data_IF_418504737678
#
_entry.id   IF_418504737678
#
_cell.length_a   1.000
_cell.length_b   1.000
_cell.length_c   1.000
_cell.angle_alpha   90.00
_cell.angle_beta   90.00
_cell.angle_gamma   90.00
#
_symmetry.space_group_name_H-M   'P 1'
#
loop_
_entity.id
_entity.type
_entity.pdbx_description
1 polymer ?
#
# COMPACT_ATOMS: atom_id res chain seq x y z
N UNK A 1 0.27 -56.28 -24.37
CA UNK A 1 0.29 -55.19 -23.99
C UNK A 1 -0.02 -53.70 -23.46
N UNK A 2 0.26 -53.52 -21.79
CA UNK A 2 -0.76 -52.94 -21.24
C UNK A 2 -0.17 -51.36 -21.25
N UNK A 3 -0.57 -50.09 -21.80
CA UNK A 3 0.05 -48.95 -21.56
C UNK A 3 -0.54 -48.66 -20.56
N UNK A 4 0.58 -48.85 -19.30
CA UNK A 4 0.18 -47.44 -18.19
C UNK A 4 0.76 -45.95 -18.36
N UNK A 5 -0.82 -45.13 -18.48
CA UNK A 5 -0.07 -43.72 -17.93
C UNK A 5 -0.04 -43.44 -17.28
N UNK A 6 0.95 -42.79 -17.15
CA UNK A 6 0.92 -42.26 -15.62
C UNK A 6 0.99 -40.75 -16.32
N UNK A 7 -0.25 -40.21 -15.09
CA UNK A 7 -1.01 -39.03 -14.74
C UNK A 7 0.49 -38.37 -14.17
N UNK A 8 0.57 -37.14 -15.06
CA UNK A 8 1.79 -36.14 -14.48
C UNK A 8 0.89 -35.32 -13.44
N UNK A 9 0.40 -35.37 -12.09
CA UNK A 9 0.23 -34.42 -11.38
C UNK A 9 0.82 -33.00 -11.46
N UNK A 10 0.88 -32.09 -12.03
CA UNK A 10 1.10 -30.71 -11.93
C UNK A 10 1.01 -30.54 -10.67
N UNK A 11 1.86 -29.74 -9.80
CA UNK A 11 1.88 -28.88 -8.75
C UNK A 11 0.71 -28.12 -8.47
N UNK A 12 -0.32 -27.67 -8.48
CA UNK A 12 -1.18 -26.43 -8.25
C UNK A 12 -0.73 -25.76 -7.05
N UNK A 13 0.36 -24.58 -7.83
CA UNK A 13 0.46 -22.97 -7.20
C UNK A 13 -0.69 -22.06 -7.03
N UNK A 14 -0.27 -22.62 -5.48
CA UNK A 14 -1.84 -21.24 -4.43
C UNK A 14 -1.05 -20.08 -5.16
N UNK A 15 -1.33 -19.38 -5.65
CA UNK A 15 -0.75 -17.57 -5.51
C UNK A 15 -1.89 -17.43 -4.17
N UNK A 16 -1.75 -17.41 -3.29
CA UNK A 16 -2.70 -16.63 -2.67
C UNK A 16 -1.70 -15.57 -1.98
N UNK A 17 -1.75 -14.13 -1.78
CA UNK A 17 -1.95 -13.54 -0.83
C UNK A 17 -1.70 -11.91 -1.91
N UNK A 18 -3.20 -11.49 -2.32
CA UNK A 18 -3.53 -10.34 -2.69
C UNK A 18 -2.50 -9.07 -2.65
N UNK A 19 -1.96 -8.93 -1.30
CA UNK A 19 -1.00 -7.45 -1.33
C UNK A 19 0.07 -7.85 -0.12
N UNK A 20 0.41 -9.27 -0.14
CA UNK A 20 1.54 -9.66 0.63
C UNK A 20 3.45 -9.12 -0.11
N UNK A 21 4.14 -8.71 0.86
CA UNK A 21 5.68 -8.95 -0.27
C UNK A 21 6.05 -10.48 0.23
N UNK A 22 6.57 -10.69 -0.29
CA UNK A 22 7.44 -11.79 -0.05
C UNK A 22 8.20 -11.48 1.05
N UNK A 23 9.22 -12.74 2.13
CA UNK A 23 9.58 -12.37 3.26
C UNK A 23 11.18 -11.99 2.63
N UNK A 24 11.54 -11.33 3.54
CA UNK A 24 12.99 -10.54 3.48
C UNK A 24 12.62 -8.82 2.14
N UNK A 25 11.91 -8.64 1.82
CA UNK A 25 11.33 -7.54 1.04
C UNK A 25 10.55 -6.41 1.69
N UNK A 26 10.70 -5.71 1.12
CA UNK A 26 10.12 -4.29 2.05
C UNK A 26 10.24 -3.00 0.96
N UNK A 27 9.00 -1.93 1.09
CA UNK A 27 8.28 -1.11 0.03
C UNK A 27 8.44 0.22 1.13
N UNK A 28 9.02 1.05 0.83
CA UNK A 28 8.95 2.60 1.51
C UNK A 28 8.12 3.47 -0.21
N UNK A 29 7.40 3.95 0.51
CA UNK A 29 6.22 4.40 -0.46
C UNK A 29 6.06 5.81 0.39
N UNK A 30 6.25 7.28 -0.41
CA UNK A 30 5.77 8.18 0.04
C UNK A 30 4.35 8.55 -0.33
N UNK A 31 3.23 8.60 0.32
CA UNK A 31 1.64 9.46 -0.08
C UNK A 31 1.91 11.07 0.19
N UNK A 32 1.17 11.67 -0.63
CA UNK A 32 0.30 12.83 -0.17
C UNK A 32 -1.17 12.68 0.54
N UNK A 33 -1.13 13.76 1.26
CA UNK A 33 -2.21 13.18 2.26
C UNK A 33 -3.22 14.87 1.81
N UNK A 34 -4.01 14.29 0.84
CA UNK A 34 -5.31 15.40 0.16
C UNK A 34 -5.97 16.08 1.17
N UNK A 35 -6.42 15.54 2.27
CA UNK A 35 -6.63 16.30 3.00
C UNK A 35 -6.10 17.23 4.16
N UNK A 36 -4.89 16.82 4.63
CA UNK A 36 -4.11 17.84 5.25
C UNK A 36 -2.63 18.87 4.50
N UNK A 37 -2.83 18.11 3.17
CA UNK A 37 -1.87 18.96 2.34
C UNK A 37 -0.44 18.38 2.87
N UNK A 38 0.35 17.82 3.94
CA UNK A 38 1.42 17.33 3.86
C UNK A 38 1.64 15.51 2.82
N UNK A 39 2.66 15.46 3.67
CA UNK A 39 2.88 14.41 2.81
C UNK A 39 3.68 12.93 4.01
N UNK A 40 3.26 11.73 3.73
CA UNK A 40 3.59 10.54 4.78
C UNK A 40 4.55 9.82 3.98
N UNK A 41 5.70 9.32 4.97
CA UNK A 41 6.17 7.81 4.70
C UNK A 41 5.73 6.82 5.06
N UNK A 42 5.43 5.73 4.30
CA UNK A 42 4.91 4.68 4.62
C UNK A 42 5.90 3.12 4.22
N UNK A 43 6.34 2.48 5.23
CA UNK A 43 7.21 1.59 4.91
C UNK A 43 6.37 -0.02 5.54
N UNK A 44 6.41 -0.72 4.17
CA UNK A 44 5.85 -2.11 4.43
C UNK A 44 6.73 -3.01 3.98
N UNK A 45 6.76 -4.06 4.83
CA UNK A 45 7.62 -5.38 5.13
C UNK A 45 6.61 -6.55 5.85
N UNK A 46 7.15 -7.78 5.58
CA UNK A 46 7.01 -8.59 6.74
C UNK A 46 5.45 -8.45 7.33
N UNK A 47 4.24 -8.82 6.45
CA UNK A 47 3.01 -8.08 7.07
C UNK A 47 2.79 -6.67 7.85
N UNK A 48 3.65 -6.47 8.13
CA UNK A 48 3.79 -4.78 8.99
C UNK A 48 3.78 -3.64 8.17
N UNK A 49 3.04 -2.72 8.62
CA UNK A 49 3.70 -1.25 8.22
C UNK A 49 3.96 -0.35 9.38
N UNK A 50 4.49 0.91 9.03
CA UNK A 50 4.95 1.80 9.50
C UNK A 50 4.98 3.29 9.30
N UNK A 51 4.26 4.04 9.72
CA UNK A 51 3.80 5.79 8.60
C UNK A 51 4.50 6.07 9.89
N UNK A 52 5.36 7.48 9.35
CA UNK A 52 5.83 8.65 9.64
C UNK A 52 5.50 10.02 9.07
N UNK A 53 6.13 11.47 9.43
CA UNK A 53 5.75 12.22 8.46
C UNK A 53 6.82 12.03 7.56
N UNK A 54 7.04 12.95 6.63
CA UNK A 54 7.54 13.02 5.76
C UNK A 54 7.90 14.43 5.12
N UNK A 55 9.34 14.75 5.23
CA UNK A 55 9.19 16.48 4.45
C UNK A 55 8.54 17.65 5.25
N UNK A 56 8.99 17.28 7.01
CA UNK A 56 8.70 17.92 7.36
C UNK A 56 9.12 17.95 9.09
N UNK A 57 8.74 18.81 9.94
CA UNK A 57 9.26 18.58 11.46
C UNK A 57 9.24 17.85 12.11
N UNK A 58 7.57 17.14 11.86
CA UNK A 58 6.73 16.16 13.09
C UNK A 58 7.43 15.05 12.95
N UNK A 59 7.65 14.49 14.08
CA UNK A 59 8.60 13.26 14.76
C UNK A 59 7.74 11.85 15.17
N UNK A 60 6.38 12.40 15.05
CA UNK A 60 5.69 10.70 15.51
C UNK A 60 5.52 9.38 14.53
N UNK A 61 5.47 7.94 15.24
CA UNK A 61 5.37 7.16 14.38
C UNK A 61 4.28 6.20 14.82
N UNK A 62 3.25 5.64 13.77
CA UNK A 62 2.76 4.72 13.73
C UNK A 62 3.04 3.53 13.13
N UNK A 63 2.30 2.32 14.12
CA UNK A 63 3.20 1.00 13.61
C UNK A 63 1.28 0.01 13.67
N UNK A 64 1.46 -0.73 12.55
CA UNK A 64 0.22 -1.39 12.07
C UNK A 64 0.97 -3.11 11.32
N UNK A 65 -0.46 -3.97 11.85
CA UNK A 65 -0.14 -5.07 11.06
C UNK A 65 -0.95 -4.78 9.54
N UNK A 66 -0.65 -5.36 8.60
CA UNK A 66 -1.22 -5.47 7.06
C UNK A 66 -1.98 -6.30 6.90
N UNK A 67 -3.07 -6.51 6.32
CA UNK A 67 -4.17 -7.74 6.18
C UNK A 67 -3.41 -7.83 5.02
N UNK A 68 -2.98 -8.70 4.57
CA UNK A 68 -2.32 -8.93 2.98
C UNK A 68 -3.26 -9.34 2.37
N UNK A 69 -4.22 -10.60 2.77
CA UNK A 69 -5.30 -10.71 1.99
C UNK A 69 -6.32 -9.78 1.79
N UNK A 70 -6.64 -8.73 2.52
CA UNK A 70 -8.07 -7.72 2.45
C UNK A 70 -6.88 -6.71 2.05
N UNK A 71 -5.68 -6.42 1.81
CA UNK A 71 -5.05 -5.06 1.07
C UNK A 71 -5.85 -3.85 2.41
N UNK A 72 -5.45 -3.89 3.99
CA UNK A 72 -6.18 -3.31 4.59
C UNK A 72 -5.20 -2.79 6.35
N UNK A 73 -5.60 -1.77 6.63
CA UNK A 73 -4.48 -2.11 8.10
C UNK A 73 -5.63 -1.58 9.04
N UNK A 74 -5.66 -1.70 10.17
CA UNK A 74 -6.32 -0.48 11.04
C UNK A 74 -5.06 0.05 11.85
N UNK A 75 -5.39 1.70 11.58
CA UNK A 75 -4.07 2.69 11.67
C UNK A 75 -5.05 3.26 13.00
N UNK A 76 -4.08 3.58 14.04
CA UNK A 76 -4.26 4.29 15.62
C UNK A 76 -3.34 5.06 15.31
N UNK A 77 -3.46 6.44 14.83
CA UNK A 77 -3.02 7.88 14.89
C UNK A 77 -2.97 8.55 16.33
N UNK A 78 -3.53 7.66 17.79
CA UNK A 78 -3.55 8.16 18.85
C UNK A 78 -1.80 8.01 19.49
N UNK A 79 -1.19 8.53 18.52
CA UNK A 79 0.52 8.23 18.84
C UNK A 79 1.04 9.68 19.80
N UNK A 80 2.26 9.05 20.61
CA UNK A 80 3.09 10.57 21.18
C UNK A 80 3.48 11.61 20.20
N UNK A 81 3.34 12.65 19.90
CA UNK A 81 3.55 13.81 19.49
C UNK A 81 3.07 14.03 17.98
N UNK A 82 1.67 13.27 18.20
CA UNK A 82 1.26 13.96 16.27
C UNK A 82 -0.18 14.74 17.16
N UNK A 83 0.05 15.68 16.53
CA UNK A 83 -0.73 16.55 16.57
C UNK A 83 -2.21 16.25 16.14
N UNK A 84 -3.65 16.49 16.60
CA UNK A 84 -4.79 16.58 16.54
C UNK A 84 -4.89 14.60 16.05
N UNK A 85 -4.66 14.06 16.55
CA UNK A 85 -4.91 12.66 16.52
C UNK A 85 -6.80 12.41 16.06
N UNK A 86 -6.90 11.80 15.09
CA UNK A 86 -8.22 10.67 14.90
C UNK A 86 -8.95 10.38 16.58
N UNK A 87 -10.42 10.62 17.18
CA UNK A 87 -10.89 9.98 18.25
C UNK A 87 -10.92 8.42 18.21
N UNK A 88 -10.89 7.91 17.01
CA UNK A 88 -10.47 6.66 16.59
C UNK A 88 -9.32 5.79 15.91
N UNK A 89 -9.32 4.89 15.49
CA UNK A 89 -8.71 4.01 14.62
C UNK A 89 -9.08 4.08 13.38
N UNK A 90 -8.69 4.43 12.06
CA UNK A 90 -8.92 4.43 11.06
C UNK A 90 -8.81 3.05 9.66
N UNK A 91 -9.65 2.65 9.47
CA UNK A 91 -9.39 1.33 8.39
C UNK A 91 -8.61 2.43 7.23
N UNK A 92 -6.93 1.98 7.12
CA UNK A 92 -6.94 2.55 6.05
C UNK A 92 -6.82 1.16 4.92
N UNK A 93 -7.34 1.68 3.62
CA UNK A 93 -7.59 0.15 2.58
C UNK A 93 -6.50 0.68 1.13
N UNK A 94 -5.20 0.05 0.90
CA UNK A 94 -4.76 0.31 0.03
C UNK A 94 -5.57 -0.09 -1.72
N UNK A 95 -5.52 0.46 -2.50
CA UNK A 95 -6.24 0.75 -3.95
C UNK A 95 -5.21 0.97 -4.79
N UNK A 96 -5.16 -0.03 -5.98
CA UNK A 96 -4.33 0.28 -6.90
C UNK A 96 -5.07 0.42 -8.31
N UNK A 97 -5.01 1.31 -9.26
CA UNK A 97 -5.49 1.57 -10.54
C UNK A 97 -5.17 1.67 -11.36
N UNK A 98 -5.42 1.45 -12.89
CA UNK A 98 -4.35 1.38 -13.83
C UNK A 98 -5.59 2.69 -14.84
N UNK A 99 -4.51 3.39 -15.75
CA UNK A 99 -5.70 4.62 -16.65
C UNK A 99 -5.00 3.92 -18.14
N UNK A 100 -6.05 4.45 -19.25
CA UNK A 100 -5.66 4.18 -20.25
C UNK A 100 -4.48 5.27 -21.26
N UNK A 101 -4.61 6.04 -20.20
CA UNK A 101 -2.99 6.69 -20.62
C UNK A 101 -2.57 7.15 -19.68
N UNK A 102 -1.68 8.36 -19.14
CA UNK A 102 -0.34 9.00 -18.33
C UNK A 102 -1.88 8.83 -16.99
N UNK A 103 -1.39 8.56 -15.69
CA UNK A 103 -2.19 8.68 -14.92
C UNK A 103 -2.08 10.15 -14.18
N UNK A 104 -2.35 10.17 -13.17
CA UNK A 104 -2.76 11.95 -12.41
C UNK A 104 -1.26 12.07 -12.11
N UNK A 105 -0.43 10.92 -11.96
CA UNK A 105 1.22 11.33 -11.74
C UNK A 105 1.62 11.58 -12.65
N UNK A 106 2.36 12.82 -13.09
CA UNK A 106 2.98 13.05 -14.57
C UNK A 106 4.18 12.07 -14.76
N UNK A 107 4.95 12.26 -15.67
CA UNK A 107 6.29 11.35 -15.93
C UNK A 107 7.49 11.30 -14.61
N UNK A 108 7.79 10.30 -14.70
CA UNK A 108 8.81 10.06 -13.98
C UNK A 108 9.85 10.87 -14.15
N UNK A 109 10.38 11.84 -12.89
CA UNK A 109 11.64 12.64 -13.20
C UNK A 109 12.66 12.23 -13.30
N UNK A 110 13.62 13.16 -14.93
CA UNK A 110 13.68 13.86 -15.91
C UNK A 110 13.64 12.38 -17.10
N UNK A 111 13.27 12.27 -17.56
CA UNK A 111 12.68 10.67 -18.71
C UNK A 111 12.66 9.87 -18.33
N UNK A 112 12.03 9.80 -17.57
CA UNK A 112 11.28 8.58 -17.38
C UNK A 112 9.82 8.09 -18.10
N UNK A 113 9.20 6.86 -18.14
CA UNK A 113 7.97 6.33 -18.63
C UNK A 113 6.89 7.28 -18.05
N UNK A 114 5.78 7.28 -18.69
CA UNK A 114 4.53 7.83 -18.51
C UNK A 114 4.05 6.90 -17.36
N UNK A 115 3.45 7.11 -16.29
CA UNK A 115 2.86 6.12 -15.37
C UNK A 115 1.10 5.87 -15.52
N UNK A 116 1.23 4.74 -15.94
CA UNK A 116 0.01 4.43 -16.35
C UNK A 116 -0.92 3.67 -15.37
N UNK A 117 -0.27 3.44 -14.28
CA UNK A 117 -0.59 3.23 -12.74
C UNK A 117 -0.41 3.89 -11.57
N UNK A 118 -1.62 3.80 -10.43
CA UNK A 118 -1.35 4.89 -9.32
C UNK A 118 -1.78 4.12 -8.55
N UNK A 119 -1.73 4.49 -6.91
CA UNK A 119 -2.06 3.86 -6.18
C UNK A 119 -2.46 4.88 -5.04
N UNK A 120 -3.77 4.69 -4.16
CA UNK A 120 -4.14 5.55 -2.92
C UNK A 120 -4.12 4.34 -1.90
N UNK A 121 -4.85 5.17 -0.43
CA UNK A 121 -5.12 4.90 0.57
C UNK A 121 -6.47 5.60 0.99
N UNK A 122 -7.41 4.53 0.60
CA UNK A 122 -8.80 5.40 1.48
C UNK A 122 -8.79 5.26 2.97
N UNK A 123 -8.65 6.24 3.71
CA UNK A 123 -9.29 5.97 4.99
C UNK A 123 -10.82 6.18 5.34
N UNK A 124 -11.25 5.01 5.91
CA UNK A 124 -12.30 5.66 6.92
C UNK A 124 -12.53 4.80 7.91
N UNK A 125 -13.93 4.95 8.89
CA UNK A 125 -14.16 5.21 10.20
C UNK A 125 -15.02 3.66 10.48
N UNK A 126 -14.19 2.36 10.94
CA UNK A 126 -15.09 1.33 10.80
C UNK A 126 -16.22 1.39 12.04
N UNK A 127 -15.98 2.65 12.87
CA UNK A 127 -17.52 2.57 14.18
C UNK A 127 -18.65 3.81 13.14
N UNK A 128 -18.27 4.10 12.09
CA UNK A 128 -19.42 5.35 11.35
C UNK A 128 -19.53 6.17 12.17
N UNK A 129 -18.72 6.93 13.15
CA UNK A 129 -19.05 7.76 13.88
C UNK A 129 -18.63 9.42 13.39
N UNK A 130 -17.74 8.94 12.28
CA UNK A 130 -17.16 10.41 11.76
C UNK A 130 -17.32 10.28 10.16
N UNK A 131 -17.83 11.79 9.35
CA UNK A 131 -18.00 11.23 8.19
C UNK A 131 -19.22 10.68 7.91
N UNK A 132 -19.68 10.08 8.30
CA UNK A 132 -21.27 9.05 7.93
C UNK A 132 -21.36 8.36 6.76
N UNK A 133 -19.64 7.13 7.17
CA UNK A 133 -19.63 6.24 6.34
C UNK A 133 -18.86 6.40 5.30
N UNK A 134 -19.43 7.76 4.88
CA UNK A 134 -18.06 8.03 3.83
C UNK A 134 -16.79 8.09 4.08
N UNK A 135 -15.68 8.13 2.62
CA UNK A 135 -14.07 8.57 2.73
C UNK A 135 -14.20 9.55 3.98
N UNK A 136 -13.04 9.62 4.54
CA UNK A 136 -12.49 10.57 5.29
C UNK A 136 -11.58 11.16 5.06
N UNK A 137 -10.72 10.38 4.24
CA UNK A 137 -8.98 10.66 3.69
C UNK A 137 -8.45 9.92 2.51
N UNK A 138 -8.20 10.55 1.52
CA UNK A 138 -7.61 9.32 0.95
C UNK A 138 -5.96 10.10 0.61
N UNK A 139 -4.82 9.13 0.54
CA UNK A 139 -3.49 9.32 0.04
C UNK A 139 -3.02 9.06 -1.09
N UNK A 140 -2.61 9.50 -1.76
CA UNK A 140 -2.25 9.42 -3.24
C UNK A 140 -0.87 8.67 -3.24
N UNK A 141 -0.34 7.47 -4.00
CA UNK A 141 1.29 7.81 -3.89
C UNK A 141 1.84 8.81 -4.73
N UNK A 142 3.04 9.45 -4.17
CA UNK A 142 4.29 10.41 -4.98
C UNK A 142 4.78 9.34 -5.65
N UNK A 143 5.71 8.81 -4.83
CA UNK A 143 6.88 7.74 -5.06
C UNK A 143 7.00 6.57 -4.03
N UNK A 144 7.92 5.63 -5.03
CA UNK A 144 8.05 4.63 -3.79
C UNK A 144 9.44 3.60 -4.31
N UNK A 145 9.71 2.68 -3.78
CA UNK A 145 10.67 2.49 -3.58
C UNK A 145 10.64 1.22 -2.85
N UNK A 146 11.40 -0.03 -4.15
CA UNK A 146 11.24 -1.50 -3.33
C UNK A 146 12.84 -1.86 -2.73
N UNK A 147 12.64 -2.40 -1.66
CA UNK A 147 14.11 -3.40 -1.54
C UNK A 147 13.88 -4.88 -1.47
N UNK A 148 15.10 -5.17 -1.29
CA UNK A 148 15.18 -6.91 -1.27
C UNK A 148 15.12 -7.31 -2.73
N UNK A 149 15.96 -8.75 -2.82
CA UNK A 149 15.85 -9.49 -4.06
C UNK A 149 14.88 -10.40 -4.29
N UNK A 150 14.48 -10.78 -5.41
CA UNK A 150 13.76 -11.75 -5.95
C UNK A 150 12.33 -11.27 -6.59
N UNK A 151 11.42 -11.78 -7.33
CA UNK A 151 10.16 -11.59 -8.20
C UNK A 151 9.34 -11.18 -7.04
N UNK A 152 8.78 -10.02 -7.51
CA UNK A 152 7.18 -9.15 -6.84
C UNK A 152 6.51 -9.50 -7.19
N UNK A 153 5.14 -9.42 -6.92
CA UNK A 153 4.30 -9.42 -7.30
C UNK A 153 3.46 -8.58 -8.20
N UNK A 154 2.77 -9.29 -9.30
CA UNK A 154 2.49 -7.92 -10.11
C UNK A 154 1.28 -6.69 -9.16
N UNK A 155 0.71 -7.19 -8.22
CA UNK A 155 -0.10 -5.94 -7.67
C UNK A 155 0.60 -5.26 -6.19
N UNK A 156 1.52 -5.78 -6.29
CA UNK A 156 2.17 -5.45 -5.50
C UNK A 156 3.49 -4.62 -5.58
N UNK A 157 3.84 -4.75 -7.04
CA UNK A 157 4.54 -4.09 -7.59
C UNK A 157 4.10 -2.54 -8.03
N UNK A 158 2.40 -2.80 -7.87
CA UNK A 158 1.80 -1.46 -8.44
C UNK A 158 1.61 -0.51 -7.01
N UNK A 159 1.21 -1.20 -5.64
CA UNK A 159 1.27 -0.70 -5.08
C UNK A 159 2.32 -0.15 -3.75
N UNK A 160 3.67 -0.78 -4.33
CA UNK A 160 4.93 0.20 -4.55
C UNK A 160 5.26 0.51 -5.01
N UNK A 161 5.21 1.14 -6.34
CA UNK A 161 4.84 2.01 -6.99
C UNK A 161 6.56 1.63 -8.18
N UNK A 162 6.83 -0.11 -8.00
CA UNK A 162 7.66 -0.41 -8.70
C UNK A 162 6.71 -0.91 -9.65
N UNK A 163 7.44 -0.15 -11.13
CA UNK A 163 6.68 -0.40 -12.42
C UNK A 163 8.00 -1.90 -12.87
#
# INVERSE_FOLDING_TARGET
MSLLALAYLAPVSFQTVACALPEGQSCTAIYADIHDGDKKKVTIGSGHLTIEPYDNQEKWIVKAALDTTHCNASIDFRVAGKPNPPPSALTATYVVGTTAGPGPLGPLPPGGAARNSFGEVVFTDPTGALGGGLPLNVWVLVNATLAGAGSVAPRMKRMCGAM
#
